data_IF_073743888750
#
_entry.id   IF_073743888750
#
_cell.length_a   1.000
_cell.length_b   1.000
_cell.length_c   1.000
_cell.angle_alpha   90.00
_cell.angle_beta   90.00
_cell.angle_gamma   90.00
#
_symmetry.space_group_name_H-M   'P 1'
#
loop_
_entity.id
_entity.type
_entity.pdbx_description
1 polymer ?
#
# COMPACT_ATOMS: atom_id res chain seq x y z
N UNK A 1 -56.14 -16.47 -48.90
CA UNK A 1 -56.34 -17.89 -49.29
C UNK A 1 -55.31 -18.35 -50.08
N UNK A 2 -54.62 -19.15 -50.13
CA UNK A 2 -54.02 -19.95 -51.13
C UNK A 2 -52.33 -18.90 -51.09
N UNK A 3 -51.29 -19.78 -50.53
CA UNK A 3 -50.76 -21.42 -51.01
C UNK A 3 -49.84 -21.56 -52.20
N UNK A 4 -48.53 -21.82 -51.59
CA UNK A 4 -47.92 -22.32 -53.10
C UNK A 4 -47.24 -21.74 -54.33
N UNK A 5 -46.03 -22.09 -54.30
CA UNK A 5 -44.14 -22.79 -54.56
C UNK A 5 -44.42 -23.20 -55.54
N UNK A 6 -42.33 -23.32 -56.00
CA UNK A 6 -42.13 -23.93 -56.32
C UNK A 6 -40.48 -23.40 -56.86
N UNK A 7 -39.84 -24.09 -56.13
CA UNK A 7 -38.88 -25.45 -56.71
C UNK A 7 -38.21 -25.72 -57.54
N UNK A 8 -36.57 -25.48 -57.46
CA UNK A 8 -35.61 -26.51 -58.32
C UNK A 8 -34.37 -26.06 -58.31
N UNK A 9 -33.50 -26.37 -57.25
CA UNK A 9 -32.22 -26.98 -57.59
C UNK A 9 -31.56 -27.27 -58.70
N UNK A 10 -30.22 -27.13 -58.28
CA UNK A 10 -29.01 -28.18 -58.69
C UNK A 10 -27.74 -27.23 -58.42
N UNK A 11 -26.84 -27.38 -57.59
CA UNK A 11 -25.89 -28.18 -57.20
C UNK A 11 -24.55 -27.60 -57.65
N UNK A 12 -23.41 -27.29 -56.93
CA UNK A 12 -21.79 -27.97 -57.53
C UNK A 12 -21.04 -27.62 -55.68
N UNK A 13 -20.93 -28.39 -55.42
CA UNK A 13 -20.21 -28.26 -53.91
C UNK A 13 -18.89 -27.96 -54.35
N UNK A 14 -18.36 -27.33 -53.75
CA UNK A 14 -16.83 -27.18 -53.02
C UNK A 14 -16.51 -27.65 -52.21
N UNK A 15 -16.37 -28.93 -51.67
CA UNK A 15 -15.04 -29.14 -50.29
C UNK A 15 -14.09 -28.37 -49.79
N UNK A 16 -14.14 -27.23 -48.42
CA UNK A 16 -13.05 -26.56 -47.93
C UNK A 16 -12.65 -27.60 -46.75
N UNK A 17 -11.90 -28.46 -46.92
CA UNK A 17 -11.34 -29.29 -45.93
C UNK A 17 -11.06 -28.45 -44.77
N UNK A 18 -12.26 -28.52 -43.36
CA UNK A 18 -11.66 -28.10 -42.38
C UNK A 18 -10.39 -29.17 -41.58
N UNK A 19 -9.44 -27.64 -41.63
CA UNK A 19 -8.14 -28.54 -40.58
C UNK A 19 -8.66 -28.41 -39.17
N UNK A 20 -9.01 -29.15 -38.60
CA UNK A 20 -9.48 -28.86 -37.22
C UNK A 20 -8.31 -28.80 -35.91
N UNK A 21 -7.75 -27.57 -35.93
CA UNK A 21 -6.76 -27.27 -35.07
C UNK A 21 -7.40 -27.67 -33.92
N UNK A 22 -6.80 -28.98 -32.89
CA UNK A 22 -7.28 -29.24 -31.85
C UNK A 22 -6.22 -28.58 -31.36
N UNK A 23 -6.85 -27.47 -30.41
CA UNK A 23 -6.78 -26.60 -29.23
C UNK A 23 -5.91 -27.43 -28.27
N UNK A 24 -4.91 -27.42 -27.66
CA UNK A 24 -4.13 -27.92 -26.33
C UNK A 24 -5.22 -27.72 -25.64
N UNK A 25 -5.78 -28.39 -24.62
CA UNK A 25 -6.48 -28.42 -23.71
C UNK A 25 -5.59 -27.55 -22.42
N UNK A 26 -6.12 -26.45 -22.27
CA UNK A 26 -5.14 -25.65 -21.29
C UNK A 26 -5.18 -26.37 -19.90
N UNK A 27 -4.14 -26.96 -19.64
CA UNK A 27 -3.65 -27.33 -17.97
C UNK A 27 -3.95 -26.87 -17.23
N UNK A 28 -5.23 -26.57 -16.78
CA UNK A 28 -5.38 -25.82 -15.51
C UNK A 28 -3.90 -25.36 -14.37
N UNK A 29 -3.06 -24.87 -14.40
CA UNK A 29 -2.31 -24.63 -13.45
C UNK A 29 -3.29 -24.64 -12.09
N UNK A 30 -3.40 -25.87 -11.82
CA UNK A 30 -4.04 -26.05 -9.72
C UNK A 30 -2.41 -26.55 -9.34
N UNK A 31 -1.56 -25.24 -9.02
CA UNK A 31 -0.37 -24.75 -8.12
C UNK A 31 -0.83 -23.92 -7.33
N UNK A 32 -1.80 -24.04 -6.49
CA UNK A 32 -1.58 -22.92 -5.25
C UNK A 32 -0.26 -23.40 -4.88
N UNK A 33 0.90 -23.23 -5.40
CA UNK A 33 2.25 -23.53 -4.09
C UNK A 33 2.11 -21.95 -3.18
N UNK A 34 1.48 -22.71 -1.62
CA UNK A 34 1.40 -21.32 -0.80
C UNK A 34 3.15 -21.09 -0.83
N UNK A 35 3.64 -19.52 -1.81
CA UNK A 35 4.63 -19.22 -1.37
C UNK A 35 4.48 -18.89 0.20
N UNK A 36 5.45 -19.43 0.91
CA UNK A 36 6.13 -19.35 2.16
C UNK A 36 6.45 -17.92 2.38
N UNK A 37 5.82 -16.85 1.87
CA UNK A 37 7.22 -15.60 1.87
C UNK A 37 7.36 -15.36 3.62
N UNK A 38 8.69 -15.78 3.59
CA UNK A 38 9.81 -15.30 4.51
C UNK A 38 9.77 -13.58 4.96
N UNK A 39 9.91 -13.74 6.08
CA UNK A 39 9.18 -12.34 6.98
C UNK A 39 10.37 -11.82 7.72
N UNK A 40 11.58 -11.08 7.50
CA UNK A 40 12.56 -10.57 8.35
C UNK A 40 12.04 -9.16 9.03
N UNK A 41 11.96 -9.22 10.63
CA UNK A 41 12.18 -7.79 11.31
C UNK A 41 13.77 -7.67 11.49
N UNK A 42 14.09 -6.32 10.99
CA UNK A 42 15.30 -5.87 10.96
C UNK A 42 15.08 -4.63 12.15
N UNK A 43 15.74 -4.66 13.24
CA UNK A 43 16.41 -3.36 13.91
C UNK A 43 17.46 -3.14 13.11
N UNK A 44 17.62 -0.98 12.42
CA UNK A 44 18.48 -0.92 12.06
C UNK A 44 19.91 -0.46 12.71
N UNK A 45 19.01 -0.01 13.90
CA UNK A 45 20.23 0.58 15.33
C UNK A 45 21.47 -0.41 15.28
N UNK A 46 20.54 -1.64 15.94
CA UNK A 46 21.41 -2.81 16.49
C UNK A 46 22.00 -3.78 15.25
N UNK A 47 21.32 -3.66 14.36
CA UNK A 47 22.00 -4.48 13.21
C UNK A 47 21.11 -6.38 13.59
N UNK A 48 20.12 -6.31 14.49
CA UNK A 48 19.56 -7.57 14.31
C UNK A 48 18.74 -7.79 13.42
N UNK A 49 18.65 -8.90 13.55
CA UNK A 49 17.44 -10.07 11.99
C UNK A 49 16.65 -10.63 13.02
N UNK A 50 15.51 -11.14 12.97
CA UNK A 50 14.48 -11.67 13.47
C UNK A 50 13.78 -12.26 12.42
N UNK A 51 13.65 -13.30 11.58
CA UNK A 51 13.28 -14.28 10.59
C UNK A 51 11.88 -14.90 11.00
N UNK A 52 10.62 -14.87 10.51
CA UNK A 52 9.86 -15.88 10.65
C UNK A 52 9.51 -16.70 12.53
N UNK A 53 9.78 -15.43 13.12
CA UNK A 53 9.64 -15.36 14.62
C UNK A 53 9.08 -14.07 15.73
N UNK A 54 7.62 -14.80 15.37
CA UNK A 54 7.18 -13.23 15.75
C UNK A 54 6.86 -13.25 17.53
N UNK A 55 7.08 -14.85 18.29
CA UNK A 55 7.01 -14.03 19.73
C UNK A 55 8.19 -14.09 20.19
N UNK A 56 9.56 -14.28 19.36
CA UNK A 56 10.90 -14.11 19.63
C UNK A 56 10.94 -12.25 19.74
N UNK A 57 10.09 -11.54 18.22
CA UNK A 57 10.09 -10.43 18.49
C UNK A 57 9.74 -10.12 19.42
N UNK A 58 7.94 -9.97 20.03
CA UNK A 58 7.40 -9.39 20.96
C UNK A 58 8.01 -10.10 22.19
N UNK A 59 8.68 -10.84 22.34
CA UNK A 59 9.32 -11.24 24.15
C UNK A 59 10.97 -10.10 24.33
N UNK A 60 11.49 -9.76 23.11
CA UNK A 60 12.62 -8.88 23.13
C UNK A 60 12.39 -7.09 22.57
N UNK A 61 10.89 -7.53 22.02
CA UNK A 61 10.67 -5.85 21.98
C UNK A 61 9.49 -5.56 22.54
N UNK A 62 9.82 -4.99 24.12
CA UNK A 62 8.90 -4.37 25.20
C UNK A 62 7.84 -3.30 24.11
N UNK A 63 8.38 -2.40 23.71
CA UNK A 63 7.87 -1.34 23.53
C UNK A 63 6.47 -1.62 22.79
N UNK A 64 6.38 -2.33 21.59
CA UNK A 64 5.87 -2.90 21.05
C UNK A 64 4.11 -3.72 21.18
N UNK A 65 4.39 -4.52 22.57
CA UNK A 65 3.68 -5.07 23.15
C UNK A 65 1.78 -4.47 23.46
N UNK A 66 2.55 -3.25 23.79
CA UNK A 66 0.76 -2.23 23.83
C UNK A 66 0.63 -1.70 23.25
N UNK A 67 0.99 -1.55 21.83
CA UNK A 67 0.88 -0.90 20.55
C UNK A 67 -0.51 -1.41 19.69
N UNK A 68 -0.95 -0.61 19.24
CA UNK A 68 -2.10 -0.93 18.27
C UNK A 68 -1.56 -0.22 16.65
N UNK A 69 -1.50 -1.28 15.80
CA UNK A 69 -0.98 -0.95 14.46
C UNK A 69 -1.81 -0.61 13.50
N UNK A 70 -1.47 0.64 12.67
CA UNK A 70 -1.90 1.22 11.32
C UNK A 70 -1.14 0.72 10.64
N UNK A 71 -1.65 -0.29 9.35
CA UNK A 71 -1.19 -0.61 8.18
C UNK A 71 -1.43 0.63 6.93
N UNK A 72 -0.41 0.55 6.36
CA UNK A 72 -0.79 1.61 5.12
C UNK A 72 0.08 0.70 3.76
N UNK A 73 -1.14 0.36 2.97
CA UNK A 73 -0.50 -0.34 1.44
C UNK A 73 -0.22 0.45 0.77
N UNK A 74 1.01 0.20 -0.44
CA UNK A 74 1.30 0.69 -1.14
C UNK A 74 0.31 0.89 -2.43
N UNK A 75 0.61 2.30 -3.11
CA UNK A 75 -0.53 2.84 -4.13
C UNK A 75 -0.08 3.68 -5.24
N UNK A 76 0.96 3.75 -5.41
CA UNK A 76 1.74 4.28 -6.25
C UNK A 76 1.19 6.15 -5.70
N UNK A 77 0.71 6.62 -7.62
CA UNK A 77 -0.29 8.12 -7.29
C UNK A 77 -0.94 8.08 -6.07
N UNK A 78 -1.69 6.88 -6.11
CA UNK A 78 -3.05 7.39 -5.30
C UNK A 78 -2.07 7.13 -3.93
N UNK A 79 -1.17 7.15 -3.68
CA UNK A 79 -0.30 7.17 -2.20
C UNK A 79 -0.64 9.08 -1.57
N UNK A 80 -0.98 9.97 -2.29
CA UNK A 80 -1.13 10.98 -2.57
C UNK A 80 -2.60 11.05 -1.76
N UNK A 81 -3.52 10.66 -2.12
CA UNK A 81 -4.93 10.17 -1.99
C UNK A 81 -5.05 9.50 -0.27
N UNK A 82 -4.08 8.33 0.06
CA UNK A 82 -3.79 7.83 1.37
C UNK A 82 -3.29 9.11 2.05
N UNK A 83 -2.46 9.79 1.35
CA UNK A 83 -1.65 10.98 2.51
C UNK A 83 -2.81 12.24 2.62
N UNK A 84 -4.19 12.12 2.47
CA UNK A 84 -5.37 12.78 3.02
C UNK A 84 -6.16 11.91 3.94
N UNK A 85 -6.57 10.93 3.35
CA UNK A 85 -6.90 9.93 4.60
C UNK A 85 -5.72 10.43 5.83
N UNK A 86 -4.67 10.17 6.04
CA UNK A 86 -3.58 9.84 6.87
C UNK A 86 -3.60 11.10 7.41
N UNK A 87 -3.65 12.61 6.83
CA UNK A 87 -3.98 13.67 7.66
C UNK A 87 -4.99 14.26 7.85
N UNK A 88 -6.40 13.51 7.86
CA UNK A 88 -7.94 13.74 8.36
C UNK A 88 -7.09 12.74 9.92
N UNK A 89 -7.03 11.63 9.56
CA UNK A 89 -7.04 10.45 10.95
C UNK A 89 -6.09 11.30 12.02
N UNK A 90 -4.73 11.51 11.56
CA UNK A 90 -3.61 12.29 12.19
C UNK A 90 -4.49 13.57 13.08
N UNK A 91 -5.39 14.47 12.42
CA UNK A 91 -5.78 15.60 12.69
C UNK A 91 -7.09 15.50 13.38
N UNK A 92 -7.55 14.18 13.87
CA UNK A 92 -8.99 14.13 14.13
C UNK A 92 -8.47 13.31 15.19
N UNK A 93 -7.86 12.05 15.82
CA UNK A 93 -7.13 11.17 16.79
C UNK A 93 -6.23 11.45 17.88
N UNK A 94 -6.15 10.86 18.91
CA UNK A 94 -5.11 10.55 19.54
C UNK A 94 -4.05 9.14 19.39
N UNK A 95 -3.28 9.51 18.64
CA UNK A 95 -2.22 7.87 17.90
C UNK A 95 -1.20 7.72 18.83
N UNK A 96 -0.80 7.82 20.22
CA UNK A 96 -0.16 7.96 21.11
C UNK A 96 0.41 6.27 21.32
N UNK A 97 -0.67 5.39 21.45
CA UNK A 97 -0.29 3.85 21.28
C UNK A 97 -0.54 3.48 20.22
N UNK A 98 -0.22 4.45 18.71
CA UNK A 98 -0.11 3.56 17.29
C UNK A 98 1.26 3.45 17.43
N UNK A 99 1.47 2.33 16.28
CA UNK A 99 2.67 2.37 15.26
C UNK A 99 2.15 1.90 14.17
N UNK A 100 2.88 2.62 13.19
CA UNK A 100 2.99 2.52 11.60
C UNK A 100 3.64 1.64 10.81
N UNK A 101 3.37 0.80 9.55
CA UNK A 101 3.67 -0.04 8.84
C UNK A 101 3.52 0.00 7.65
N UNK A 102 4.09 0.44 6.70
CA UNK A 102 4.06 0.86 4.88
C UNK A 102 4.57 0.46 4.02
N UNK A 103 4.37 0.12 3.14
CA UNK A 103 5.27 -0.73 1.61
C UNK A 103 4.96 0.54 0.83
N UNK A 104 6.10 0.49 -0.41
CA UNK A 104 6.17 1.69 -1.41
C UNK A 104 5.32 3.27 -0.85
N UNK A 105 4.67 3.81 -1.46
CA UNK A 105 3.50 4.82 -1.19
C UNK A 105 3.23 5.07 0.31
N UNK A 106 3.18 3.47 0.92
CA UNK A 106 2.39 3.74 2.18
C UNK A 106 3.44 3.39 3.27
N UNK A 107 4.73 3.58 3.09
CA UNK A 107 5.86 3.74 3.91
C UNK A 107 5.92 5.14 4.35
N UNK A 108 6.21 5.89 2.87
CA UNK A 108 6.05 7.77 2.64
C UNK A 108 5.04 7.84 3.59
N UNK A 109 3.69 7.23 3.69
CA UNK A 109 2.92 7.86 4.37
C UNK A 109 2.87 7.10 6.00
N UNK A 110 3.58 6.18 5.76
CA UNK A 110 3.90 5.80 7.49
C UNK A 110 4.88 6.44 8.12
N UNK A 111 5.93 6.74 7.56
CA UNK A 111 6.67 8.30 8.15
C UNK A 111 5.69 9.35 8.15
N UNK A 112 4.96 9.98 7.22
CA UNK A 112 4.60 11.10 7.81
C UNK A 112 3.58 10.83 9.08
N UNK A 113 2.47 9.66 9.24
CA UNK A 113 1.94 9.36 10.47
C UNK A 113 2.99 9.24 11.72
N UNK A 114 4.55 9.50 11.50
CA UNK A 114 5.13 10.04 12.94
C UNK A 114 5.49 11.36 12.97
N UNK A 115 5.46 12.12 12.17
CA UNK A 115 5.80 13.60 12.09
C UNK A 115 4.99 14.02 13.55
N UNK A 116 5.54 14.93 14.59
CA UNK A 116 5.07 15.09 16.02
C UNK A 116 4.25 16.50 15.95
N UNK A 117 4.22 17.32 14.82
CA UNK A 117 4.09 18.86 14.67
C UNK A 117 2.41 18.41 13.77
N UNK A 118 1.97 19.75 13.16
CA UNK A 118 0.47 20.10 12.58
C UNK A 118 0.75 19.23 11.31
N UNK A 119 0.18 17.84 11.47
CA UNK A 119 -0.18 17.32 9.67
C UNK A 119 -0.45 18.07 8.78
N UNK A 120 -1.26 19.27 8.63
CA UNK A 120 -1.32 19.78 7.75
C UNK A 120 -0.20 20.40 6.89
N UNK A 121 0.32 21.16 7.68
CA UNK A 121 1.40 21.65 6.73
C UNK A 121 2.59 20.78 6.69
N UNK A 122 2.76 19.75 7.00
CA UNK A 122 3.56 18.59 6.71
C UNK A 122 3.09 18.46 5.24
N UNK A 123 1.79 18.09 4.92
CA UNK A 123 1.45 17.62 3.80
C UNK A 123 0.81 18.84 2.81
N UNK A 124 0.97 19.69 2.92
CA UNK A 124 1.01 21.35 1.95
C UNK A 124 2.11 21.56 1.23
N UNK A 125 3.57 21.06 2.32
CA UNK A 125 4.97 21.31 2.14
C UNK A 125 5.38 20.14 1.33
N UNK A 126 4.78 19.11 1.31
CA UNK A 126 5.46 18.20 0.28
C UNK A 126 4.41 18.32 -0.71
N UNK A 127 3.35 18.59 -1.05
CA UNK A 127 2.66 18.89 -2.00
C UNK A 127 2.03 20.38 -3.21
N UNK A 128 3.74 20.56 -3.37
CA UNK A 128 4.24 22.00 -3.94
C UNK A 128 3.83 21.53 -5.37
N UNK A 129 3.13 22.45 -6.35
CA UNK A 129 3.10 22.25 -7.56
C UNK A 129 4.34 21.79 -8.51
N UNK A 130 5.73 21.70 -8.17
CA UNK A 130 6.90 21.50 -8.52
C UNK A 130 6.65 20.04 -8.83
N UNK A 131 5.97 19.21 -7.90
CA UNK A 131 5.95 17.77 -7.87
C UNK A 131 5.29 17.19 -9.11
N UNK A 132 4.44 18.07 -9.98
CA UNK A 132 3.81 18.24 -11.06
C UNK A 132 4.78 17.40 -11.89
N UNK A 133 6.07 18.47 -12.07
CA UNK A 133 7.26 18.35 -12.89
C UNK A 133 7.89 16.97 -13.18
N UNK A 134 7.59 16.58 -11.62
CA UNK A 134 8.99 15.41 -11.94
C UNK A 134 8.78 14.14 -12.53
N UNK A 135 10.20 13.64 -13.82
CA UNK A 135 9.92 13.47 -14.90
C UNK A 135 9.20 11.69 -14.37
N UNK A 136 9.79 11.20 -13.84
CA UNK A 136 9.78 9.58 -13.25
C UNK A 136 9.23 9.75 -11.79
N UNK A 137 8.41 8.64 -11.59
CA UNK A 137 8.13 8.58 -9.89
C UNK A 137 9.52 8.55 -8.91
N UNK A 138 11.06 7.69 -9.37
CA UNK A 138 12.37 7.93 -8.62
C UNK A 138 12.57 9.32 -8.39
N UNK A 139 12.04 10.66 -9.68
CA UNK A 139 11.95 12.04 -9.44
C UNK A 139 11.04 12.48 -8.41
N UNK A 140 10.72 12.09 -8.33
CA UNK A 140 9.03 12.31 -7.18
C UNK A 140 9.56 11.96 -6.38
N UNK A 141 10.01 10.86 -6.27
CA UNK A 141 10.74 9.62 -4.50
C UNK A 141 12.12 10.99 -4.10
N UNK A 142 12.98 11.35 -5.11
CA UNK A 142 14.15 11.97 -4.54
C UNK A 142 13.68 13.64 -4.02
N UNK A 143 12.15 14.19 -5.19
CA UNK A 143 12.25 16.00 -5.15
C UNK A 143 11.39 15.85 -3.32
N UNK A 144 11.06 14.47 -3.06
CA UNK A 144 9.93 14.29 -1.61
C UNK A 144 11.09 14.29 -0.64
N UNK A 145 12.31 13.61 -0.47
CA UNK A 145 13.44 13.63 0.19
C UNK A 145 13.95 14.57 0.20
N UNK A 146 14.31 15.41 -0.53
CA UNK A 146 15.15 16.60 -0.39
C UNK A 146 14.30 17.28 0.08
N UNK A 147 13.16 17.80 -0.08
CA UNK A 147 12.27 18.60 0.62
C UNK A 147 12.15 18.22 2.03
N UNK A 148 12.09 16.81 2.30
CA UNK A 148 12.04 16.44 4.02
C UNK A 148 13.29 17.08 4.10
N UNK A 149 14.08 16.53 3.91
CA UNK A 149 15.74 16.87 4.64
C UNK A 149 16.31 18.26 4.88
N UNK A 150 15.34 18.76 3.49
CA UNK A 150 16.29 20.26 3.56
C UNK A 150 15.19 21.25 4.85
N UNK A 151 13.75 20.61 5.56
CA UNK A 151 13.11 21.15 5.92
C UNK A 151 13.39 20.87 7.44
N UNK A 152 13.22 19.57 7.53
CA UNK A 152 12.66 18.76 9.11
C UNK A 152 14.06 18.19 9.61
N UNK A 153 14.34 17.53 10.83
CA UNK A 153 15.23 17.07 11.64
C UNK A 153 13.95 15.84 11.70
N UNK A 154 15.25 14.89 12.44
CA UNK A 154 14.85 13.54 13.06
C UNK A 154 13.83 13.70 14.00
N UNK A 155 13.88 14.63 15.23
CA UNK A 155 13.37 15.38 16.13
C UNK A 155 12.17 15.68 15.83
N UNK A 156 11.96 16.12 14.69
CA UNK A 156 10.38 16.30 14.39
C UNK A 156 9.13 14.84 14.53
N UNK A 157 9.98 13.67 14.02
CA UNK A 157 9.20 12.76 13.96
C UNK A 157 9.19 11.83 15.40
N UNK A 158 8.18 10.78 15.69
CA UNK A 158 8.95 9.62 15.97
C UNK A 158 8.82 8.14 15.45
N UNK A 159 10.27 8.84 15.40
CA UNK A 159 10.77 7.54 14.50
C UNK A 159 10.78 6.12 14.52
N UNK A 160 10.60 5.99 16.29
CA UNK A 160 10.47 4.25 17.15
C UNK A 160 9.05 3.54 16.71
N UNK A 161 8.17 4.67 15.82
CA UNK A 161 6.49 4.21 15.20
C UNK A 161 6.74 3.92 14.32
N UNK A 162 8.20 3.93 13.34
CA UNK A 162 7.75 3.78 11.80
C UNK A 162 8.52 2.35 11.52
N UNK A 163 7.67 1.26 11.05
CA UNK A 163 8.00 0.21 10.05
C UNK A 163 7.66 -0.12 8.70
N UNK A 164 8.81 -0.10 7.83
CA UNK A 164 9.25 0.15 6.72
C UNK A 164 9.09 -1.24 5.75
N UNK A 165 8.05 -1.62 5.05
CA UNK A 165 8.55 -3.32 4.43
C UNK A 165 8.94 -2.91 2.78
N UNK A 166 9.99 -3.67 2.87
CA UNK A 166 10.74 -3.44 2.06
C UNK A 166 10.96 -5.43 1.04
N UNK A 167 10.79 -5.43 -0.22
CA UNK A 167 11.01 -6.58 -0.76
C UNK A 167 12.16 -6.98 -1.07
N UNK A 168 13.00 -8.07 -1.11
CA UNK A 168 14.03 -8.60 -1.70
C UNK A 168 14.18 -9.34 -2.52
N UNK A 169 14.99 -10.28 -3.49
CA UNK A 169 14.92 -11.33 -4.22
C UNK A 169 16.43 -12.18 -3.11
N UNK A 170 16.23 -13.06 -3.15
CA UNK A 170 17.33 -14.12 -2.26
C UNK A 170 16.94 -15.23 -3.32
N UNK A 171 18.14 -16.06 -3.81
CA UNK A 171 18.01 -17.51 -4.53
C UNK A 171 16.43 -17.53 -5.13
N UNK A 172 15.91 -17.11 -6.44
CA UNK A 172 14.97 -16.63 -6.65
C UNK A 172 13.35 -16.68 -5.74
N UNK A 173 13.47 -16.79 -3.99
CA UNK A 173 12.55 -16.28 -3.63
C UNK A 173 11.83 -14.82 -2.72
N UNK A 174 10.80 -14.86 -2.88
CA UNK A 174 10.86 -13.45 -2.90
C UNK A 174 10.98 -13.14 -0.73
N UNK A 175 11.73 -12.29 -0.40
CA UNK A 175 11.37 -11.95 1.01
C UNK A 175 11.38 -10.96 1.50
N UNK A 176 10.39 -10.71 2.27
CA UNK A 176 9.98 -9.56 2.86
C UNK A 176 10.73 -8.82 3.90
N UNK A 177 11.46 -7.38 4.22
CA UNK A 177 12.11 -6.78 4.83
C UNK A 177 10.96 -5.86 5.79
N UNK A 178 10.98 -5.91 7.11
CA UNK A 178 10.18 -5.33 7.70
C UNK A 178 11.71 -4.46 8.56
N UNK A 179 11.84 -3.25 8.51
CA UNK A 179 12.95 -2.19 8.64
C UNK A 179 12.25 -1.19 9.84
N UNK A 180 12.92 -1.07 11.03
CA UNK A 180 12.32 -0.75 12.62
C UNK A 180 13.74 0.31 13.17
N UNK A 181 13.37 0.57 13.96
CA UNK A 181 14.15 1.79 14.84
C UNK A 181 15.66 2.58 14.26
N UNK A 182 15.00 3.48 13.22
CA UNK A 182 15.65 4.02 12.73
C UNK A 182 16.21 5.62 13.58
N UNK A 183 17.52 5.93 13.13
CA UNK A 183 18.52 6.45 13.91
C UNK A 183 18.44 8.10 13.42
N UNK A 184 18.06 8.09 12.35
CA UNK A 184 18.09 9.29 11.41
C UNK A 184 17.10 9.28 10.14
N UNK A 185 16.64 10.64 10.36
CA UNK A 185 15.68 10.99 8.78
C UNK A 185 15.76 10.25 7.86
N UNK A 186 17.44 10.75 7.47
CA UNK A 186 17.58 10.27 6.09
C UNK A 186 17.61 9.07 5.92
N UNK A 187 18.10 8.01 6.71
CA UNK A 187 17.90 6.49 7.07
C UNK A 187 16.74 6.15 6.45
N UNK A 188 15.67 6.72 7.81
CA UNK A 188 14.24 6.95 6.90
C UNK A 188 13.48 6.53 6.01
N UNK A 189 13.85 7.53 5.24
CA UNK A 189 13.64 8.40 4.12
C UNK A 189 14.57 7.63 3.06
N UNK A 190 15.31 7.23 2.82
CA UNK A 190 15.86 6.08 2.19
C UNK A 190 15.66 4.44 1.66
N UNK A 191 14.80 4.65 3.20
CA UNK A 191 14.37 3.19 3.15
C UNK A 191 12.84 3.03 2.80
N UNK A 192 11.98 4.54 2.83
CA UNK A 192 10.84 4.91 2.09
C UNK A 192 10.81 5.02 0.19
N UNK A 193 12.41 5.46 -0.08
CA UNK A 193 12.95 5.03 -1.47
C UNK A 193 13.22 3.13 -1.76
N UNK A 194 13.74 3.16 -1.13
CA UNK A 194 13.97 1.54 -0.98
C UNK A 194 12.76 0.70 -1.28
N UNK A 195 11.80 0.83 -0.33
CA UNK A 195 10.72 0.81 -0.09
C UNK A 195 9.44 0.68 -1.25
N UNK A 196 9.92 2.01 -2.46
CA UNK A 196 9.22 2.16 -3.45
C UNK A 196 9.99 1.87 -4.84
N UNK A 197 10.66 1.46 -4.75
CA UNK A 197 11.44 1.23 -6.09
C UNK A 197 11.45 -0.32 -6.54
N UNK A 198 10.91 0.24 -7.91
CA UNK A 198 10.46 -1.08 -8.81
C UNK A 198 11.29 -1.07 -9.99
N UNK A 199 12.19 -2.54 -9.51
CA UNK A 199 13.29 -3.00 -10.92
C UNK A 199 12.34 -2.19 -12.43
N UNK A 200 13.24 -1.90 -13.62
CA UNK A 200 12.65 -1.58 -14.73
C UNK A 200 11.89 -0.66 -14.45
N UNK A 201 10.95 -0.15 -14.10
CA UNK A 201 10.05 0.95 -14.11
C UNK A 201 10.39 2.34 -13.11
N UNK A 202 11.46 2.48 -12.15
CA UNK A 202 11.72 3.20 -11.38
C UNK A 202 13.56 3.33 -11.39
N UNK A 203 13.75 2.95 -12.88
CA UNK A 203 15.81 3.42 -13.18
C UNK A 203 16.08 1.87 -13.98
N UNK A 204 17.39 2.16 -14.44
CA UNK A 204 18.20 1.72 -15.43
C UNK A 204 19.02 0.59 -15.12
N UNK A 205 19.42 0.40 -13.70
CA UNK A 205 20.05 -0.76 -13.05
C UNK A 205 19.67 -1.13 -12.25
N UNK A 206 19.55 -2.67 -11.92
CA UNK A 206 19.57 -4.23 -11.31
C UNK A 206 19.37 -3.92 -9.72
N UNK A 207 20.27 -2.64 -9.26
CA UNK A 207 20.86 -2.74 -8.33
C UNK A 207 20.92 -1.50 -7.52
N UNK A 208 19.20 -1.09 -6.87
CA UNK A 208 19.05 -0.11 -5.68
C UNK A 208 19.19 -1.22 -4.35
N UNK A 209 20.75 -0.68 -3.66
CA UNK A 209 20.98 -1.34 -2.24
C UNK A 209 20.58 -1.06 -1.58
N UNK A 210 19.86 -1.28 -0.49
CA UNK A 210 19.52 -1.01 1.14
C UNK A 210 19.77 -1.84 1.92
N UNK A 211 20.64 -1.15 3.14
CA UNK A 211 21.20 -2.20 4.27
C UNK A 211 21.80 -3.58 3.36
N UNK A 212 22.82 -3.20 2.66
CA UNK A 212 23.02 -4.45 1.58
C UNK A 212 22.19 -5.60 0.81
N UNK A 213 20.94 -4.82 0.94
CA UNK A 213 20.34 -6.38 -0.07
C UNK A 213 19.68 -5.34 -1.09
N UNK A 214 19.46 -6.06 -2.55
CA UNK A 214 18.88 -6.05 -3.13
C UNK A 214 17.75 -5.43 -3.00
N UNK A 215 16.90 -4.08 -2.90
CA UNK A 215 16.23 -3.69 -2.66
C UNK A 215 14.82 -3.35 -4.09
N UNK A 216 13.66 -3.98 -3.53
CA UNK A 216 12.63 -3.57 -4.34
C UNK A 216 11.06 -3.39 -4.15
N UNK A 217 9.95 -2.74 -4.32
CA UNK A 217 9.08 -2.38 -4.30
C UNK A 217 8.42 -3.04 -3.12
N UNK A 218 7.89 -2.58 -1.43
CA UNK A 218 7.70 -3.77 -0.38
C UNK A 218 6.18 -4.57 -1.07
N UNK A 219 5.58 -3.94 -1.92
CA UNK A 219 4.32 -4.22 -2.31
C UNK A 219 4.49 -5.89 -3.51
N UNK A 220 5.46 -6.35 -3.85
CA UNK A 220 5.66 -7.06 -4.46
C UNK A 220 5.61 -8.24 -3.74
N UNK A 221 5.54 -8.00 -2.07
CA UNK A 221 4.74 -9.48 -1.13
C UNK A 221 3.48 -9.30 -0.88
N UNK A 222 3.01 -10.27 -0.23
CA UNK A 222 1.46 -10.78 -0.31
C UNK A 222 1.34 -9.95 1.11
N UNK A 223 2.65 -9.52 2.04
CA UNK A 223 1.89 -8.79 3.29
C UNK A 223 3.54 -7.75 3.60
N UNK A 224 3.58 -7.21 2.83
CA UNK A 224 4.51 -6.54 3.53
C UNK A 224 4.38 -5.11 4.64
N UNK A 225 3.76 -5.90 5.47
CA UNK A 225 3.80 -4.99 6.49
C UNK A 225 4.18 -5.81 7.83
N UNK A 226 4.50 -5.08 9.05
CA UNK A 226 4.61 -5.73 10.66
C UNK A 226 3.13 -7.10 10.54
N UNK A 227 4.02 -8.02 11.09
CA UNK A 227 2.95 -9.19 11.08
C UNK A 227 2.70 -9.61 12.40
N UNK A 228 3.38 -9.31 13.34
CA UNK A 228 3.22 -9.51 14.80
C UNK A 228 2.24 -8.83 15.74
N UNK A 229 1.58 -7.74 15.01
CA UNK A 229 0.30 -7.34 15.60
C UNK A 229 -0.71 -7.49 14.95
N UNK A 230 -2.02 -7.85 14.54
CA UNK A 230 -3.18 -7.14 14.17
C UNK A 230 -3.22 -6.09 13.78
N UNK A 231 -3.59 -5.39 12.31
CA UNK A 231 -3.82 -4.21 12.19
C UNK A 231 -5.33 -3.94 12.73
N UNK A 232 -5.50 -2.49 13.63
CA UNK A 232 -6.34 -1.75 13.81
C UNK A 232 -7.19 -1.19 12.73
N UNK A 233 -6.31 -0.57 12.15
CA UNK A 233 -7.26 -0.24 10.74
C UNK A 233 -5.48 -0.23 9.23
N UNK A 234 -6.61 -1.37 8.30
CA UNK A 234 -5.23 -0.87 7.14
C UNK A 234 -5.84 0.25 5.94
N UNK A 235 -4.91 1.23 5.89
CA UNK A 235 -5.66 2.23 4.87
C UNK A 235 -4.86 1.53 3.36
N UNK A 236 -6.25 2.04 2.41
CA UNK A 236 -5.56 1.48 1.14
C UNK A 236 -6.34 2.81 0.35
N UNK A 237 -6.17 2.67 -1.26
CA UNK A 237 -6.58 3.50 -2.34
C UNK A 237 -8.15 3.41 -2.43
N UNK A 238 -8.76 2.12 -1.99
CA UNK A 238 -10.06 1.66 -2.49
C UNK A 238 -10.86 1.32 -0.97
N UNK A 239 -10.46 1.73 0.37
CA UNK A 239 -10.98 1.23 1.33
C UNK A 239 -12.70 1.92 1.43
N UNK A 240 -12.50 3.09 1.19
CA UNK A 240 -13.94 3.64 1.14
C UNK A 240 -14.99 2.96 -0.24
N UNK A 241 -14.35 2.55 -1.42
CA UNK A 241 -15.58 2.10 -2.39
C UNK A 241 -16.67 1.50 -2.00
N UNK A 242 -16.58 0.61 -1.24
CA UNK A 242 -17.95 -0.28 -0.87
C UNK A 242 -18.45 -0.04 0.56
N UNK A 243 -18.50 1.12 1.04
CA UNK A 243 -18.51 1.34 2.18
C UNK A 243 -20.67 1.78 1.51
N UNK A 244 -20.65 2.37 0.45
CA UNK A 244 -21.78 2.07 0.55
C UNK A 244 -23.16 1.05 -0.21
N UNK A 245 -22.14 0.06 -0.35
CA UNK A 245 -22.83 -1.37 -0.33
C UNK A 245 -23.08 -1.81 1.09
N UNK A 246 -22.55 -1.37 2.25
CA UNK A 246 -22.83 -1.81 3.09
C UNK A 246 -24.13 -0.61 3.87
N UNK A 247 -25.44 -1.35 3.84
CA UNK A 247 -26.60 -0.71 4.18
C UNK A 247 -26.42 -0.65 5.43
N UNK A 248 -25.95 0.64 6.43
CA UNK A 248 -26.10 0.85 8.23
C UNK A 248 -27.35 1.23 8.74
N UNK A 249 -28.07 0.96 8.02
CA UNK A 249 -29.44 1.01 8.27
C UNK A 249 -30.13 0.06 9.02
N UNK A 250 -29.68 -1.08 8.85
CA UNK A 250 -29.68 -2.34 10.09
C UNK A 250 -28.61 -2.50 10.92
N UNK A 251 -28.75 -2.47 12.14
CA UNK A 251 -27.64 -2.39 13.00
C UNK A 251 -26.11 -1.97 12.91
N UNK A 252 -26.18 -0.51 13.39
CA UNK A 252 -25.27 0.09 12.61
C UNK A 252 -23.72 -0.28 12.77
N UNK A 253 -23.81 -1.26 14.25
CA UNK A 253 -22.64 -1.51 14.56
C UNK A 253 -21.91 -2.93 14.48
N UNK A 254 -23.05 -3.78 13.99
CA UNK A 254 -22.50 -5.26 13.61
C UNK A 254 -22.33 -4.62 11.76
N UNK A 255 -22.83 -4.04 11.03
CA UNK A 255 -22.28 -3.54 9.75
C UNK A 255 -20.97 -3.19 10.07
N UNK A 256 -20.50 -2.43 10.33
CA UNK A 256 -19.40 -1.32 10.44
C UNK A 256 -18.27 -2.78 11.22
N UNK A 257 -18.87 -3.33 11.97
CA UNK A 257 -17.84 -4.28 12.19
C UNK A 257 -17.09 -5.15 10.99
N UNK A 258 -18.13 -5.25 10.28
CA UNK A 258 -18.18 -6.77 9.25
C UNK A 258 -16.94 -5.73 8.29
N UNK A 259 -17.32 -4.35 7.89
CA UNK A 259 -16.67 -3.80 7.00
C UNK A 259 -15.16 -3.59 7.52
N UNK A 260 -15.02 -2.93 8.85
CA UNK A 260 -13.80 -3.51 9.12
C UNK A 260 -12.74 -4.40 8.89
N UNK A 261 -13.51 -5.70 9.43
CA UNK A 261 -13.06 -7.34 9.08
C UNK A 261 -12.59 -7.16 7.80
N UNK A 262 -13.75 -6.73 6.77
CA UNK A 262 -13.28 -6.61 5.24
C UNK A 262 -12.23 -6.00 4.67
N UNK A 263 -11.92 -4.65 5.31
CA UNK A 263 -10.53 -3.75 5.40
C UNK A 263 -9.37 -4.54 5.67
N UNK A 264 -9.56 -5.51 6.97
CA UNK A 264 -8.14 -5.49 7.39
C UNK A 264 -7.46 -6.90 6.86
N UNK A 265 -8.80 -7.67 6.16
CA UNK A 265 -8.40 -8.65 4.91
C UNK A 265 -8.23 -8.17 3.40
N UNK A 266 -8.40 -7.27 3.31
CA UNK A 266 -8.60 -6.75 1.86
C UNK A 266 -7.22 -6.80 1.09
N UNK A 267 -7.12 -7.85 0.06
CA UNK A 267 -6.10 -8.05 -0.55
C UNK A 267 -5.12 -6.82 -1.57
N UNK A 268 -4.15 -6.57 -1.76
CA UNK A 268 -4.00 -5.73 -2.59
C UNK A 268 -4.46 -5.75 -4.13
N UNK A 269 -4.65 -4.65 -4.32
CA UNK A 269 -5.31 -4.90 -6.09
C UNK A 269 -4.23 -4.18 -7.02
N UNK A 270 -4.60 -5.36 -8.13
CA UNK A 270 -3.47 -5.09 -9.43
C UNK A 270 -4.20 -3.84 -10.06
N UNK A 271 -5.08 -2.98 -9.71
CA UNK A 271 -5.54 -1.40 -10.33
C UNK A 271 -5.23 -0.71 -9.51
N UNK A 272 -4.54 -1.21 -8.44
CA UNK A 272 -3.53 0.03 -7.23
C UNK A 272 -2.36 0.29 -7.84
N UNK A 273 -1.33 -0.41 -8.68
CA UNK A 273 -0.63 -0.45 -9.66
C UNK A 273 -0.62 0.14 -10.57
N UNK A 274 -1.64 0.12 -11.36
CA UNK A 274 -1.93 0.56 -12.68
C UNK A 274 -1.72 2.12 -13.34
N UNK A 275 -1.66 2.60 -11.53
CA UNK A 275 -1.43 4.09 -11.39
C UNK A 275 -0.27 4.50 -11.86
N UNK A 276 1.06 3.61 -11.89
CA UNK A 276 2.35 3.87 -11.69
C UNK A 276 2.75 4.68 -13.52
N UNK A 277 2.13 4.44 -14.43
CA UNK A 277 1.64 4.27 -15.67
C UNK A 277 1.15 5.28 -16.10
N UNK A 278 0.21 5.97 -15.62
CA UNK A 278 -0.75 6.92 -16.14
C UNK A 278 -0.36 8.57 -15.34
N UNK A 279 0.74 9.31 -14.85
CA UNK A 279 1.13 10.17 -14.64
C UNK A 279 0.45 11.35 -15.33
N UNK A 280 0.04 11.97 -16.13
CA UNK A 280 -0.87 13.14 -16.69
C UNK A 280 -2.16 13.25 -16.21
N UNK A 281 -2.66 11.75 -15.68
CA UNK A 281 -4.11 11.82 -15.19
C UNK A 281 -4.03 12.76 -13.84
N UNK A 282 -2.98 13.19 -13.31
CA UNK A 282 -3.78 13.06 -11.25
C UNK A 282 -2.72 14.14 -10.99
N UNK A 283 -3.69 15.56 -10.19
CA UNK A 283 -3.21 16.55 -9.60
C UNK A 283 -3.28 15.74 -8.16
N UNK A 284 -1.79 16.22 -7.88
CA UNK A 284 -1.91 15.60 -6.04
C UNK A 284 -2.58 15.97 -5.21
N UNK A 285 -2.77 17.21 -5.20
CA UNK A 285 -3.35 18.26 -4.49
C UNK A 285 -4.89 17.58 -4.12
N UNK A 286 -5.19 17.50 -5.56
CA UNK A 286 -7.08 17.41 -6.13
C UNK A 286 -7.00 15.46 -5.39
N UNK A 287 -6.25 14.86 -5.55
CA UNK A 287 -5.87 13.47 -4.93
C UNK A 287 -5.94 13.52 -3.24
N UNK A 288 -5.22 14.39 -2.91
CA UNK A 288 -5.31 14.59 -1.34
C UNK A 288 -6.29 15.08 -0.45
N UNK A 289 -6.84 16.37 -1.35
CA UNK A 289 -7.97 16.62 -0.86
C UNK A 289 -9.52 15.77 -0.80
N UNK A 290 -9.49 14.70 -2.07
CA UNK A 290 -10.54 13.81 -1.79
C UNK A 290 -10.20 12.80 -1.06
N UNK A 291 -8.83 12.40 -0.46
CA UNK A 291 -8.28 11.41 0.66
C UNK A 291 -8.86 11.71 1.77
N UNK A 292 -8.64 13.04 1.78
CA UNK A 292 -8.85 13.77 3.73
C UNK A 292 -10.73 13.61 3.59
N UNK A 293 -11.24 14.11 2.44
CA UNK A 293 -12.64 14.73 2.50
C UNK A 293 -13.35 13.47 2.52
N UNK A 294 -13.09 12.23 1.51
CA UNK A 294 -13.68 11.14 1.81
C UNK A 294 -13.53 10.34 3.25
N UNK A 295 -12.17 10.51 3.69
CA UNK A 295 -12.05 9.94 5.03
C UNK A 295 -13.13 10.67 6.16
N UNK A 296 -13.21 12.19 6.15
CA UNK A 296 -14.05 12.81 6.63
C UNK A 296 -15.57 12.91 6.81
N UNK A 297 -16.10 12.28 5.37
CA UNK A 297 -17.67 11.87 5.42
C UNK A 297 -17.58 10.74 5.90
N UNK A 298 -16.94 9.68 6.14
CA UNK A 298 -17.09 8.52 6.74
C UNK A 298 -16.57 8.12 8.26
N UNK A 299 -16.43 9.52 8.77
CA UNK A 299 -15.48 10.02 10.38
C UNK A 299 -16.50 8.87 11.07
N UNK A 300 -17.68 8.87 11.10
CA UNK A 300 -18.52 7.74 11.86
C UNK A 300 -17.85 6.23 12.18
N UNK A 301 -17.14 5.82 10.61
CA UNK A 301 -16.76 4.17 11.16
C UNK A 301 -15.39 4.50 11.50
N UNK A 302 -14.25 5.66 11.65
CA UNK A 302 -13.10 6.00 11.76
C UNK A 302 -13.26 5.50 13.80
N UNK A 303 -14.38 6.81 13.87
CA UNK A 303 -14.55 7.04 15.48
C UNK A 303 -15.14 5.80 16.44
N UNK A 304 -15.75 4.57 15.26
CA UNK A 304 -15.42 3.11 15.66
C UNK A 304 -14.91 2.95 15.66
N UNK A 305 -13.63 2.88 15.21
CA UNK A 305 -12.08 1.95 15.21
C UNK A 305 -11.38 2.33 16.10
N UNK A 306 -11.21 3.79 16.51
CA UNK A 306 -10.13 4.37 17.31
C UNK A 306 -10.70 4.41 18.84
N UNK A 307 -11.95 4.10 19.03
CA UNK A 307 -13.25 4.92 20.44
C UNK A 307 -12.13 5.84 21.61
N UNK A 308 -12.94 7.08 21.47
CA UNK A 308 -13.28 7.78 22.28
C UNK A 308 -11.70 8.77 22.67
N UNK A 309 -10.86 8.46 21.35
CA UNK A 309 -9.90 8.54 21.32
C UNK A 309 -9.57 9.99 20.46
N UNK A 310 -10.44 11.18 20.88
CA UNK A 310 -11.04 12.72 20.45
C UNK A 310 -10.04 13.71 20.37
N UNK A 311 -9.30 14.42 19.49
CA UNK A 311 -9.11 15.48 19.78
C UNK A 311 -10.43 16.43 20.26
N UNK A 312 -10.41 17.76 21.32
CA UNK A 312 -11.60 17.83 21.50
C UNK A 312 -11.41 19.21 20.28
#
# INVERSE_FOLDING_TARGET
MSIISRLLNKSCASKVVGIKSAMPTIMKPQMRAEIDTEQCIINIRTNKWICNDNTLYLKENAYIKDKKLISISPGGFKGFYMLGTCAFIKESYILDDYIYSGASAGAWNSLFMTYKKDPIELAYELLDDKLNNAVSIIDLEYMIKYKILNKFKADDFDLKKLFVGVTSFDYMKIKTHIFSDFDTLDDAVNSCIASSHIPYITGNSFSNKYQNLNAFDGGFSKYPYLNVIKPSLHITPSMWKDVKDFNFCEDHDVNARKYIEKLLKMPMQVSDYTTLFSRSKYNFVELYDKGYNDAKNNRDILDKMFHQNKIE
#
